data_IF_145470503492
#
_entry.id   IF_145470503492
#
_cell.length_a   1.000
_cell.length_b   1.000
_cell.length_c   1.000
_cell.angle_alpha   90.00
_cell.angle_beta   90.00
_cell.angle_gamma   90.00
#
_symmetry.space_group_name_H-M   'P 1'
#
loop_
_entity.id
_entity.type
_entity.pdbx_description
1 polymer ?
#
# COMPACT_ATOMS: atom_id res chain seq x y z
N UNK A 1 8.29 12.03 15.70
CA UNK A 1 7.99 11.65 14.23
C UNK A 1 9.35 11.48 13.45
N UNK A 2 9.69 10.59 12.47
CA UNK A 2 10.64 11.63 11.29
C UNK A 2 10.14 11.50 10.10
N UNK A 3 10.89 12.25 9.46
CA UNK A 3 10.47 12.34 7.80
C UNK A 3 11.81 12.06 6.98
N UNK A 4 11.75 11.36 6.02
CA UNK A 4 12.98 11.21 4.98
C UNK A 4 11.95 11.34 3.39
N UNK A 5 13.29 11.57 2.67
CA UNK A 5 12.64 11.59 1.50
C UNK A 5 13.37 10.71 0.67
N UNK A 6 12.44 9.74 0.27
CA UNK A 6 12.93 8.10 -0.90
C UNK A 6 12.83 7.81 -1.89
N UNK A 7 13.69 7.44 -2.79
CA UNK A 7 13.59 7.34 -4.38
C UNK A 7 13.08 6.00 -4.53
N UNK A 8 12.25 6.40 -5.43
CA UNK A 8 11.96 4.81 -6.10
C UNK A 8 12.25 4.07 -6.67
N UNK A 9 12.80 3.21 -7.10
CA UNK A 9 13.22 2.30 -8.29
C UNK A 9 12.48 2.24 -9.10
N UNK A 10 13.33 1.81 -10.33
CA UNK A 10 12.48 1.99 -12.27
C UNK A 10 11.75 0.20 -12.11
N UNK A 11 10.79 0.06 -13.06
CA UNK A 11 9.69 1.02 -13.50
C UNK A 11 9.19 2.23 -12.06
N UNK A 12 8.69 3.03 -12.27
CA UNK A 12 7.90 3.61 -10.87
C UNK A 12 6.63 3.63 -11.72
N UNK A 13 5.95 2.60 -12.01
CA UNK A 13 4.39 1.45 -11.67
C UNK A 13 4.17 0.84 -10.09
N UNK A 14 3.03 1.04 -9.80
CA UNK A 14 2.43 0.66 -9.17
C UNK A 14 2.76 -0.93 -8.00
N UNK A 15 1.91 -1.70 -9.23
CA UNK A 15 2.44 -3.22 -8.97
C UNK A 15 4.69 -3.48 -8.63
N UNK A 16 5.30 -3.19 -9.92
CA UNK A 16 6.41 -3.25 -9.42
C UNK A 16 7.36 -2.68 -8.28
N UNK A 17 6.31 -1.18 -7.61
CA UNK A 17 6.49 -0.81 -6.46
C UNK A 17 5.54 -1.52 -5.51
N UNK A 18 5.02 -1.81 -4.77
CA UNK A 18 4.67 -3.05 -4.76
C UNK A 18 5.64 -3.99 -4.10
N UNK A 19 6.05 -4.87 -5.12
CA UNK A 19 6.85 -5.74 -5.15
C UNK A 19 8.38 -5.30 -4.58
N UNK A 20 9.02 -4.69 -4.58
CA UNK A 20 10.05 -3.31 -3.98
C UNK A 20 10.01 -3.38 -2.64
N UNK A 21 8.97 -2.83 -2.30
CA UNK A 21 8.46 -2.16 -1.36
C UNK A 21 8.34 -2.96 -0.01
N UNK A 22 7.58 -4.64 -0.12
CA UNK A 22 7.22 -5.61 0.31
C UNK A 22 8.04 -6.71 0.83
N UNK A 23 9.09 -6.64 -0.77
CA UNK A 23 10.10 -7.84 -0.29
C UNK A 23 11.21 -6.88 -0.28
N UNK A 24 11.72 -5.68 -0.25
CA UNK A 24 13.55 -5.10 -0.22
C UNK A 24 13.93 -5.51 -1.62
N UNK A 25 13.86 -6.42 -2.60
CA UNK A 25 14.26 -6.50 -3.72
C UNK A 25 14.32 -6.13 -5.04
N UNK A 26 14.91 -5.38 -5.22
CA UNK A 26 15.23 -4.62 -6.69
C UNK A 26 14.60 -5.15 -7.68
N UNK A 27 13.77 -4.30 -8.72
CA UNK A 27 12.97 -4.83 -10.34
C UNK A 27 13.86 -5.90 -10.51
N UNK A 28 14.70 -5.65 -10.46
CA UNK A 28 16.13 -6.97 -11.69
C UNK A 28 15.56 -8.50 -11.04
N UNK A 29 15.28 -8.51 -9.50
CA UNK A 29 15.55 -9.41 -9.16
C UNK A 29 13.72 -10.17 -8.78
N UNK A 30 13.20 -9.33 -8.56
CA UNK A 30 11.36 -9.95 -8.53
C UNK A 30 11.33 -10.46 -9.72
N UNK A 31 11.38 -9.36 -10.50
CA UNK A 31 10.66 -9.81 -12.12
C UNK A 31 9.59 -9.32 -12.68
N UNK A 32 8.93 -8.10 -11.30
CA UNK A 32 7.43 -7.43 -11.88
C UNK A 32 7.92 -6.53 -12.43
N UNK A 33 8.06 -6.20 -13.90
CA UNK A 33 8.82 -4.81 -14.75
C UNK A 33 7.15 -4.27 -15.36
N UNK A 34 6.30 -4.59 -14.98
CA UNK A 34 4.76 -3.88 -15.36
C UNK A 34 3.55 -4.23 -14.06
N UNK A 35 2.02 -3.48 -14.68
CA UNK A 35 1.31 -4.10 -13.99
C UNK A 35 0.63 -5.58 -14.41
N UNK A 36 0.67 -5.79 -15.63
CA UNK A 36 0.18 -7.09 -15.73
C UNK A 36 0.92 -8.16 -15.74
N UNK A 37 2.35 -7.82 -14.95
CA UNK A 37 2.89 -8.89 -14.35
C UNK A 37 2.24 -9.85 -13.30
N UNK A 38 1.73 -11.25 -13.63
CA UNK A 38 0.89 -11.48 -12.93
C UNK A 38 1.31 -12.46 -11.71
N UNK A 39 1.18 -13.47 -10.71
CA UNK A 39 1.52 -14.63 -9.83
C UNK A 39 1.92 -13.95 -8.81
N UNK A 40 2.15 -15.30 -7.67
CA UNK A 40 2.35 -14.74 -6.13
C UNK A 40 3.59 -14.90 -6.17
N UNK A 41 4.65 -14.21 -5.61
CA UNK A 41 6.17 -13.67 -5.50
C UNK A 41 6.55 -15.36 -4.92
N UNK A 42 7.25 -15.60 -5.45
CA UNK A 42 8.38 -16.72 -4.57
C UNK A 42 9.44 -16.30 -3.41
N UNK A 43 9.26 -15.01 -3.05
CA UNK A 43 10.45 -14.57 -2.23
C UNK A 43 9.58 -14.11 -0.98
N UNK A 44 10.68 -13.71 0.08
CA UNK A 44 10.17 -13.35 1.50
C UNK A 44 9.53 -12.24 1.39
N UNK A 45 8.35 -11.80 1.78
CA UNK A 45 7.76 -10.00 1.90
C UNK A 45 7.85 -9.80 3.63
N UNK A 46 7.70 -8.66 3.62
CA UNK A 46 7.47 -8.18 5.41
C UNK A 46 5.90 -8.63 5.64
N UNK A 47 4.86 -9.83 4.94
CA UNK A 47 4.27 -10.33 5.35
C UNK A 47 4.19 -11.93 5.87
N UNK A 48 5.05 -11.96 4.81
CA UNK A 48 5.47 -13.55 5.00
C UNK A 48 7.02 -13.57 6.66
N UNK A 49 7.27 -12.22 6.40
CA UNK A 49 8.72 -12.11 7.42
C UNK A 49 8.02 -12.30 8.98
N UNK A 50 6.67 -11.62 8.85
CA UNK A 50 6.05 -11.09 10.55
C UNK A 50 4.74 -12.22 10.60
N UNK A 51 4.92 -13.18 9.66
CA UNK A 51 4.01 -15.27 9.82
C UNK A 51 5.74 -15.65 10.23
N UNK A 52 6.57 -15.57 9.88
CA UNK A 52 7.83 -16.42 10.50
C UNK A 52 8.17 -16.44 11.79
N UNK A 53 7.77 -14.66 12.10
CA UNK A 53 7.78 -14.89 13.41
C UNK A 53 6.75 -15.11 14.38
N UNK A 54 5.65 -15.67 13.80
CA UNK A 54 4.19 -15.77 15.08
C UNK A 54 3.47 -15.00 14.85
N UNK A 55 3.36 -13.53 14.44
CA UNK A 55 2.83 -12.58 14.10
C UNK A 55 1.72 -12.64 13.14
N UNK A 56 0.80 -11.93 12.95
CA UNK A 56 -0.49 -12.03 12.49
C UNK A 56 -0.33 -10.78 11.49
N UNK A 57 -0.99 -11.20 10.16
CA UNK A 57 -1.19 -9.99 9.36
C UNK A 57 -2.65 -9.20 8.70
N UNK A 58 -2.97 -8.44 8.31
CA UNK A 58 -3.91 -7.82 7.51
C UNK A 58 -3.21 -7.11 6.29
N UNK A 59 -4.51 -6.77 5.85
CA UNK A 59 -4.66 -5.57 4.28
C UNK A 59 -5.45 -5.30 4.27
N UNK A 60 -5.88 -4.30 4.22
CA UNK A 60 -7.00 -3.49 3.00
C UNK A 60 -6.16 -3.04 1.73
N UNK A 61 -6.47 -3.53 0.52
CA UNK A 61 -5.66 -2.65 -0.73
C UNK A 61 -6.19 -3.19 -2.16
N UNK A 62 -5.59 -2.26 -2.65
CA UNK A 62 -5.91 -2.54 -4.00
C UNK A 62 -5.25 -4.64 -4.36
N UNK A 63 -6.22 -4.86 -5.51
CA UNK A 63 -6.55 -6.48 -6.09
C UNK A 63 -4.49 -6.97 -6.03
N UNK A 64 -4.07 -6.02 -6.91
CA UNK A 64 -2.68 -6.63 -7.21
C UNK A 64 -1.78 -7.17 -5.29
N UNK A 65 -2.00 -6.31 -4.60
CA UNK A 65 -1.67 -6.94 -3.31
C UNK A 65 -1.86 -8.81 -3.03
N UNK A 66 -2.92 -8.68 -3.38
CA UNK A 66 -4.09 -10.32 -3.55
C UNK A 66 -2.34 -10.74 -4.48
N UNK A 67 -2.64 -10.57 -5.94
CA UNK A 67 -1.68 -11.29 -7.03
C UNK A 67 -0.31 -11.55 -6.37
N UNK A 68 0.41 -10.18 -5.35
CA UNK A 68 1.53 -10.80 -5.42
C UNK A 68 2.05 -11.32 -4.00
N UNK A 69 1.11 -11.56 -3.02
CA UNK A 69 1.39 -11.71 -1.81
C UNK A 69 0.03 -13.27 -1.40
N UNK A 70 -0.95 -13.53 -2.29
CA UNK A 70 -2.36 -14.23 -1.67
C UNK A 70 -2.40 -14.85 -2.44
N UNK A 71 -3.02 -14.77 -3.63
CA UNK A 71 -3.71 -15.69 -4.63
C UNK A 71 -3.80 -14.72 -6.15
N UNK A 72 -3.02 -15.16 -7.06
CA UNK A 72 -2.77 -15.16 -8.29
C UNK A 72 -3.78 -16.16 -9.32
N UNK A 73 -4.73 -15.43 -10.16
CA UNK A 73 -4.70 -14.44 -10.93
C UNK A 73 -6.00 -13.90 -9.97
N UNK A 74 -6.39 -12.32 -9.76
CA UNK A 74 -7.46 -12.41 -8.75
C UNK A 74 -8.78 -12.36 -9.43
N UNK A 75 -9.55 -12.62 -8.22
CA UNK A 75 -11.13 -13.03 -9.47
C UNK A 75 -12.31 -12.41 -7.91
N UNK A 76 -12.47 -11.13 -8.39
CA UNK A 76 -13.43 -10.54 -7.54
C UNK A 76 -14.60 -11.40 -6.50
N UNK A 77 -15.22 -11.98 -6.85
CA UNK A 77 -16.49 -12.68 -6.32
C UNK A 77 -15.66 -13.73 -5.39
N UNK A 78 -14.11 -14.62 -5.45
CA UNK A 78 -13.21 -15.32 -4.53
C UNK A 78 -12.59 -14.48 -4.04
N UNK A 79 -12.00 -13.00 -3.94
CA UNK A 79 -10.98 -12.54 -3.83
C UNK A 79 -11.08 -11.43 -2.97
N UNK A 80 -12.22 -11.18 -3.34
CA UNK A 80 -12.50 -9.72 -2.51
C UNK A 80 -12.46 -9.60 -0.92
N UNK A 81 -12.39 -10.75 -0.31
CA UNK A 81 -12.39 -11.19 1.27
C UNK A 81 -11.75 -12.06 1.36
N UNK A 82 -10.38 -12.06 1.79
CA UNK A 82 -9.96 -13.43 2.20
C UNK A 82 -9.71 -13.73 3.42
N UNK A 83 -9.64 -14.76 4.09
CA UNK A 83 -9.47 -15.45 4.95
C UNK A 83 -8.62 -16.94 5.37
N UNK A 84 -7.12 -16.44 5.27
CA UNK A 84 -6.12 -17.79 5.17
C UNK A 84 -5.36 -17.78 6.23
N UNK A 85 -5.62 -18.81 7.36
CA UNK A 85 -5.09 -18.43 8.49
C UNK A 85 -3.45 -18.92 7.72
N UNK A 86 -3.24 -19.87 7.04
CA UNK A 86 -1.99 -20.16 6.83
C UNK A 86 -1.08 -19.16 5.57
N UNK A 87 -2.11 -18.55 4.87
CA UNK A 87 -1.49 -17.04 3.91
C UNK A 87 -0.40 -15.61 4.57
N UNK A 88 0.85 -15.64 3.29
CA UNK A 88 1.28 -14.80 4.16
C UNK A 88 0.49 -13.44 4.50
N UNK A 89 -0.61 -12.93 3.63
CA UNK A 89 -1.67 -11.69 4.34
C UNK A 89 -3.14 -13.05 4.89
N UNK A 90 -2.92 -13.15 5.98
CA UNK A 90 -4.16 -13.81 6.58
C UNK A 90 -5.42 -12.73 6.40
N UNK A 91 -5.77 -11.47 6.48
CA UNK A 91 -6.84 -11.47 6.73
C UNK A 91 -7.02 -9.99 5.48
N UNK A 92 -7.41 -10.53 4.65
CA UNK A 92 -7.34 -9.10 3.67
C UNK A 92 -8.63 -9.10 2.95
N UNK A 93 -8.84 -7.73 2.21
CA UNK A 93 -10.00 -7.10 2.09
C UNK A 93 -9.28 -6.59 0.55
N UNK A 94 -9.83 -6.60 -0.43
CA UNK A 94 -9.41 -6.05 -1.84
C UNK A 94 -10.17 -5.79 -2.36
N UNK A 95 -9.83 -4.27 -3.38
CA UNK A 95 -10.42 -3.60 -3.98
C UNK A 95 -10.32 -3.35 -5.48
N UNK A 96 -10.67 -3.57 -6.40
CA UNK A 96 -10.58 -2.96 -7.46
C UNK A 96 -10.06 -1.74 -8.42
N UNK A 97 -11.32 -1.00 -7.85
CA UNK A 97 -11.83 0.21 -8.72
C UNK A 97 -10.97 1.43 -8.30
N UNK A 98 -10.28 2.10 -9.24
CA UNK A 98 -9.31 3.48 -8.66
C UNK A 98 -10.23 4.23 -8.25
N UNK A 99 -11.40 4.48 -8.50
CA UNK A 99 -12.39 5.31 -7.40
C UNK A 99 -13.00 4.59 -6.22
N UNK A 100 -12.34 3.83 -5.79
CA UNK A 100 -12.65 3.33 -4.21
C UNK A 100 -12.38 3.92 -3.16
N UNK A 101 -13.34 4.55 -2.39
CA UNK A 101 -13.16 5.46 -1.41
C UNK A 101 -12.33 5.23 -0.04
N UNK A 102 -11.35 6.16 0.02
CA UNK A 102 -10.19 6.20 1.04
C UNK A 102 -10.86 5.93 2.19
N UNK A 103 -11.95 6.76 2.64
CA UNK A 103 -12.87 6.33 3.47
C UNK A 103 -13.24 5.37 4.44
N UNK A 104 -13.57 4.24 3.39
CA UNK A 104 -14.00 3.01 3.09
C UNK A 104 -12.74 1.99 3.39
N UNK A 105 -11.65 2.03 2.63
CA UNK A 105 -10.48 1.63 3.30
C UNK A 105 -10.14 1.49 4.45
N UNK A 106 -10.56 3.00 4.65
CA UNK A 106 -10.03 3.29 6.38
C UNK A 106 -10.88 2.46 7.66
N UNK A 107 -12.26 2.38 7.20
CA UNK A 107 -13.38 1.52 7.73
C UNK A 107 -13.30 0.22 7.77
N UNK A 108 -13.11 -0.26 6.59
CA UNK A 108 -12.64 -1.77 6.39
C UNK A 108 -11.49 -1.92 7.18
N UNK A 109 -10.73 -1.33 7.15
CA UNK A 109 -9.03 -1.65 7.44
C UNK A 109 -8.99 -1.75 9.15
N UNK A 110 -10.09 -0.89 10.19
CA UNK A 110 -10.44 -1.03 11.18
C UNK A 110 -11.03 -1.79 11.53
N UNK A 111 -11.78 -1.84 10.67
CA UNK A 111 -12.84 -3.41 10.81
C UNK A 111 -11.87 -4.86 10.96
N UNK A 112 -11.01 -5.05 10.32
CA UNK A 112 -10.23 -5.83 9.72
C UNK A 112 -9.36 -5.81 11.56
N UNK A 113 -8.58 -4.66 11.70
CA UNK A 113 -7.57 -4.59 12.53
C UNK A 113 -8.16 -4.64 14.21
N UNK A 114 -9.49 -4.17 14.10
CA UNK A 114 -9.88 -4.33 15.57
C UNK A 114 -10.41 -5.63 15.87
N UNK A 115 -11.09 -6.40 14.76
CA UNK A 115 -11.28 -8.22 15.06
C UNK A 115 -10.40 -8.72 15.00
N UNK A 116 -9.11 -8.72 14.14
CA UNK A 116 -8.16 -9.85 14.21
C UNK A 116 -6.48 -9.50 15.03
N UNK A 117 -6.60 -8.31 15.63
CA UNK A 117 -5.54 -7.33 15.89
C UNK A 117 -3.91 -7.89 15.08
N UNK A 118 -4.14 -7.35 14.17
CA UNK A 118 -2.70 -7.81 13.74
C UNK A 118 -1.53 -7.21 13.84
N UNK A 119 -0.38 -8.15 14.03
CA UNK A 119 0.49 -7.85 14.17
C UNK A 119 1.38 -6.58 13.44
N UNK A 120 1.19 -6.95 11.71
CA UNK A 120 1.35 -6.15 10.38
C UNK A 120 -0.21 -5.99 9.58
N UNK A 121 -0.27 -4.33 9.68
CA UNK A 121 -1.13 -3.72 9.08
C UNK A 121 -1.03 -3.54 7.67
N UNK A 122 -2.02 -3.19 7.03
CA UNK A 122 -1.51 -2.01 5.52
C UNK A 122 -3.29 -1.74 5.33
N UNK A 123 -3.03 -0.45 5.11
CA UNK A 123 -3.87 0.22 4.80
C UNK A 123 -2.89 0.80 3.29
N UNK A 124 -3.97 0.79 2.19
CA UNK A 124 -3.65 1.10 0.55
C UNK A 124 -4.65 2.05 0.54
N UNK A 125 -3.88 3.49 -0.30
CA UNK A 125 -5.67 4.04 -1.04
C UNK A 125 -4.83 4.50 -2.42
N UNK A 126 -6.28 4.99 -2.80
CA UNK A 126 -6.07 5.32 -4.08
C UNK A 126 -6.32 6.35 -4.77
N UNK A 127 -7.08 7.60 -4.06
CA UNK A 127 -7.65 8.59 -3.99
C UNK A 127 -6.51 9.39 -4.79
N UNK A 128 -5.20 9.38 -4.05
CA UNK A 128 -4.23 10.38 -4.51
C UNK A 128 -3.47 10.29 -6.15
N UNK A 129 -3.56 8.95 -6.36
CA UNK A 129 -2.75 8.16 -7.77
C UNK A 129 -4.11 8.67 -8.44
N UNK A 130 -5.63 8.53 -8.01
CA UNK A 130 -6.38 8.56 -9.24
C UNK A 130 -6.74 10.40 -9.76
N UNK A 131 -6.47 11.04 -8.71
CA UNK A 131 -6.62 12.51 -8.71
C UNK A 131 -5.27 12.98 -9.51
N UNK A 132 -4.46 12.35 -8.66
CA UNK A 132 -2.69 12.88 -9.65
C UNK A 132 -3.08 12.34 -11.32
N UNK A 133 -3.72 11.19 -11.60
CA UNK A 133 -3.99 10.67 -13.16
C UNK A 133 -4.48 12.01 -14.19
N UNK A 134 -6.07 12.56 -13.19
CA UNK A 134 -6.59 13.26 -14.00
C UNK A 134 -6.29 14.57 -13.66
N UNK A 135 -5.63 15.41 -13.16
CA UNK A 135 -5.73 16.49 -12.49
C UNK A 135 -4.38 16.89 -12.86
N UNK A 136 -3.02 16.06 -12.98
CA UNK A 136 -1.90 16.30 -12.66
C UNK A 136 -0.84 16.91 -10.89
N UNK A 137 -0.33 16.77 -10.80
CA UNK A 137 0.56 16.80 -8.97
C UNK A 137 0.13 18.23 -8.53
N UNK A 138 -0.17 19.08 -9.50
CA UNK A 138 -0.42 21.04 -9.39
C UNK A 138 -1.80 21.03 -8.98
N UNK A 139 -2.25 19.87 -8.95
CA UNK A 139 -4.09 20.69 -9.22
C UNK A 139 -4.22 20.91 -7.85
N UNK A 140 -5.67 21.34 -7.22
CA UNK A 140 -5.65 21.65 -6.33
C UNK A 140 -6.64 20.32 -5.44
N UNK A 141 -6.97 19.52 -6.84
CA UNK A 141 -8.00 18.00 -6.11
C UNK A 141 -6.67 17.27 -5.61
N UNK A 142 -5.42 17.07 -6.20
CA UNK A 142 -4.49 16.29 -6.07
C UNK A 142 -3.98 16.54 -4.38
N UNK A 143 -4.23 17.89 -4.35
CA UNK A 143 -3.52 18.65 -2.52
C UNK A 143 -4.61 18.34 -1.88
N UNK A 144 -6.51 18.63 -2.37
CA UNK A 144 -7.17 18.02 -1.39
C UNK A 144 -7.44 16.70 -1.25
N UNK A 145 -6.65 15.56 -1.81
CA UNK A 145 -7.11 14.32 -1.62
C UNK A 145 -5.79 13.97 -0.53
N UNK A 146 -4.66 14.23 -0.68
CA UNK A 146 -3.25 14.31 -0.24
C UNK A 146 -3.71 14.82 1.35
N UNK A 147 -4.42 15.66 1.31
CA UNK A 147 -4.80 16.22 3.01
C UNK A 147 -6.07 15.30 3.33
N UNK A 148 -6.82 14.72 2.42
CA UNK A 148 -7.66 14.18 3.45
C UNK A 148 -7.64 12.96 3.51
N UNK A 149 -6.52 12.00 2.87
CA UNK A 149 -5.94 10.86 3.61
C UNK A 149 -4.87 11.29 4.50
N UNK A 150 -4.56 12.58 5.09
CA UNK A 150 -3.86 13.03 6.10
C UNK A 150 -5.05 13.18 7.06
N UNK A 151 -6.29 13.66 6.50
CA UNK A 151 -7.31 13.58 7.99
C UNK A 151 -7.39 12.42 8.29
N UNK A 152 -7.67 11.32 7.35
CA UNK A 152 -8.30 9.97 7.93
C UNK A 152 -6.91 9.40 8.59
N UNK A 153 -5.80 9.66 8.44
CA UNK A 153 -4.53 8.97 9.25
C UNK A 153 -4.42 9.34 10.50
N UNK A 154 -4.26 11.05 10.54
CA UNK A 154 -4.71 11.87 12.05
C UNK A 154 -5.75 11.22 12.53
N UNK A 155 -6.57 11.20 12.39
CA UNK A 155 -7.77 10.82 13.13
C UNK A 155 -7.31 9.31 14.34
N UNK A 156 -6.77 8.56 13.09
CA UNK A 156 -6.76 7.04 13.94
C UNK A 156 -5.90 6.85 14.75
N UNK A 157 -4.51 7.92 14.58
CA UNK A 157 -2.79 7.76 14.89
C UNK A 157 -2.21 7.62 16.35
N UNK A 158 -3.28 8.30 17.36
CA UNK A 158 -3.77 8.38 18.79
C UNK A 158 -4.12 6.81 19.15
N UNK A 159 -4.93 6.00 18.86
CA UNK A 159 -5.28 5.01 19.01
C UNK A 159 -4.06 3.85 18.48
N UNK A 160 -3.39 3.83 17.23
CA UNK A 160 -2.52 3.31 16.70
C UNK A 160 -1.07 2.96 17.57
N UNK A 161 -0.76 4.46 17.93
CA UNK A 161 0.51 4.87 18.66
C UNK A 161 0.37 4.14 20.37
N UNK A 162 -0.85 4.14 20.89
CA UNK A 162 -1.53 3.22 22.15
C UNK A 162 -1.33 2.26 22.20
N UNK A 163 -2.02 1.58 21.07
CA UNK A 163 -1.79 0.29 20.98
C UNK A 163 -0.04 -0.43 20.77
N UNK A 164 1.05 0.46 20.52
CA UNK A 164 2.22 -0.17 20.31
C UNK A 164 2.64 0.11 19.30
N UNK A 165 1.70 0.30 17.85
CA UNK A 165 1.99 0.22 16.66
C UNK A 165 3.16 1.49 16.43
N UNK A 166 4.45 0.99 15.29
CA UNK A 166 4.70 1.89 14.55
C UNK A 166 4.36 1.65 13.74
N UNK A 167 3.51 3.35 13.57
CA UNK A 167 3.09 3.74 12.07
C UNK A 167 4.14 4.23 10.63
N UNK A 168 4.04 3.73 9.68
CA UNK A 168 4.55 4.15 8.91
C UNK A 168 3.64 4.39 7.17
N UNK A 169 4.15 5.61 6.74
CA UNK A 169 3.50 6.44 5.50
C UNK A 169 4.03 6.86 4.67
N UNK A 170 4.08 6.31 3.55
CA UNK A 170 4.67 6.37 2.35
C UNK A 170 3.80 6.26 0.94
N UNK A 171 4.64 6.52 0.09
CA UNK A 171 3.55 6.11 -1.33
C UNK A 171 4.51 5.17 -2.27
N UNK A 172 4.35 4.35 -2.91
CA UNK A 172 4.82 3.84 -3.98
C UNK A 172 5.59 4.38 -5.10
N UNK A 173 4.72 5.64 -5.65
CA UNK A 173 5.47 6.68 -6.66
C UNK A 173 5.06 7.74 -6.61
N UNK A 174 5.89 8.82 -7.19
CA UNK A 174 5.27 10.22 -6.99
C UNK A 174 4.58 10.59 -8.27
N UNK A 175 4.20 11.39 -8.76
CA UNK A 175 3.51 12.02 -9.51
C UNK A 175 3.83 13.37 -10.60
N UNK A 176 3.81 13.59 -11.67
CA UNK A 176 3.81 14.60 -12.42
C UNK A 176 3.31 15.42 -13.06
N UNK A 177 2.84 16.29 -13.39
CA UNK A 177 2.08 17.38 -13.45
C UNK A 177 1.11 17.00 -14.81
N UNK A 178 1.28 16.19 -15.62
CA UNK A 178 1.23 15.93 -16.67
C UNK A 178 -0.30 14.61 -16.19
N UNK A 179 0.07 14.14 -14.64
CA UNK A 179 -0.74 13.13 -14.31
C UNK A 179 0.25 11.73 -14.93
N UNK A 180 1.25 11.54 -15.06
CA UNK A 180 2.41 10.59 -15.42
C UNK A 180 3.04 10.54 -14.12
N UNK A 181 3.23 9.05 -13.77
CA UNK A 181 4.20 8.64 -12.51
C UNK A 181 5.13 7.71 -13.44
N UNK A 182 5.03 7.40 -14.44
CA UNK A 182 6.07 6.46 -15.37
C UNK A 182 7.39 7.03 -15.72
N UNK A 183 8.54 7.18 -15.57
CA UNK A 183 9.65 8.15 -16.06
C UNK A 183 10.70 8.06 -14.70
N UNK A 184 11.72 9.09 -15.36
CA UNK A 184 12.85 9.00 -14.57
C UNK A 184 12.68 10.49 -13.85
N UNK A 185 12.03 11.03 -13.92
CA UNK A 185 11.80 12.47 -13.24
C UNK A 185 12.10 12.47 -12.10
N UNK A 186 12.05 13.17 -10.93
CA UNK A 186 12.11 13.41 -9.82
C UNK A 186 10.77 13.40 -9.08
N UNK A 187 10.25 13.73 -9.73
CA UNK A 187 8.29 14.31 -9.62
C UNK A 187 7.73 12.84 -9.60
N UNK A 188 8.01 12.01 -10.36
CA UNK A 188 7.75 10.73 -10.57
C UNK A 188 8.64 9.54 -9.71
N UNK A 189 9.29 9.82 -8.95
CA UNK A 189 9.90 8.95 -8.15
C UNK A 189 10.12 9.18 -6.70
N UNK A 190 10.64 10.58 -6.19
CA UNK A 190 10.62 10.97 -5.17
C UNK A 190 9.21 10.88 -4.49
N UNK A 191 9.26 10.00 -3.37
CA UNK A 191 8.10 10.06 -2.18
C UNK A 191 8.85 10.21 -1.20
N UNK A 192 7.91 10.76 -0.21
CA UNK A 192 8.02 11.17 0.95
C UNK A 192 7.50 9.73 2.51
N UNK A 193 8.51 9.57 3.30
CA UNK A 193 8.62 8.25 4.02
C UNK A 193 8.28 9.25 5.36
N UNK A 194 7.46 8.77 5.98
CA UNK A 194 6.93 8.89 7.81
C UNK A 194 6.86 8.22 8.24
N UNK A 195 7.78 8.31 9.34
CA UNK A 195 7.31 7.19 10.45
C UNK A 195 7.22 7.91 11.96
N UNK A 196 6.22 7.29 12.66
CA UNK A 196 5.76 7.66 13.90
C UNK A 196 5.74 6.66 14.76
N UNK A 197 6.60 6.64 16.03
CA UNK A 197 6.49 5.97 17.25
C UNK A 197 6.49 6.53 18.38
N UNK A 198 5.88 5.62 19.13
CA UNK A 198 5.94 6.65 20.87
C UNK A 198 7.34 6.06 21.87
N UNK A 199 8.14 5.70 21.32
CA UNK A 199 9.20 5.49 21.52
C UNK A 199 10.33 6.38 20.80
#
# INVERSE_FOLDING_TARGET
>A
GAKYKVLGELPSLSKPMYATLFTGLPVCKHGVTCNEVGGVLPYDSVFSLCRKAGGRTAAISYSWMSELYSRAPYVSDRDRVQLDAEGSIQYGMYYWDDNYPDSHVFAEGECLRKTFDPDFMLYHTMAVDEWGHMKGADSAEYANAVAAVGHLIAARMPEWLEKGYQVVVTADHGMNNLGIHVGTEHAQREVALYIFSDK
#
